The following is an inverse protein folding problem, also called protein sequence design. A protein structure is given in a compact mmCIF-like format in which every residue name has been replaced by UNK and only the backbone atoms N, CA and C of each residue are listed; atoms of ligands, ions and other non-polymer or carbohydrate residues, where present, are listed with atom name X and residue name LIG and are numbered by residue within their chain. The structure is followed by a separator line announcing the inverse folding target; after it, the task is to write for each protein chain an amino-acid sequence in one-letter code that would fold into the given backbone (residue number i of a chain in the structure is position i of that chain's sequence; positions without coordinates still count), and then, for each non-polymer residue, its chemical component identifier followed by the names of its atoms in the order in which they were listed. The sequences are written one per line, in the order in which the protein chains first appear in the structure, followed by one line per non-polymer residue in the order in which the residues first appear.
data_IF_908491842614
#
_entry.id   IF_908491842614
#
_cell.length_a   1.000
_cell.length_b   1.000
_cell.length_c   1.000
_cell.angle_alpha   90.00
_cell.angle_beta   90.00
_cell.angle_gamma   90.00
#
_symmetry.space_group_name_H-M   'P 1'
#
loop_
_entity.id
_entity.type
_entity.pdbx_description
1 polymer ?
#
# COMPACT_ATOMS: atom_id res chain seq x y z
N UNK A 1 40.71 -29.88 18.63
CA UNK A 1 39.47 -29.62 16.75
C UNK A 1 38.14 -29.94 17.84
N UNK A 2 37.77 -28.21 18.16
CA UNK A 2 36.93 -28.21 18.63
C UNK A 2 35.42 -28.06 17.83
N UNK A 3 34.30 -28.87 18.01
CA UNK A 3 33.13 -28.79 16.97
C UNK A 3 32.67 -27.30 17.53
N UNK A 4 32.82 -26.32 17.10
CA UNK A 4 32.76 -24.81 17.28
C UNK A 4 33.22 -24.13 15.56
N UNK A 5 33.53 -24.78 14.35
CA UNK A 5 33.49 -24.10 13.51
C UNK A 5 32.58 -24.99 12.66
N UNK A 6 31.63 -24.35 11.80
CA UNK A 6 30.70 -25.02 10.36
C UNK A 6 29.14 -24.77 11.34
N UNK A 7 28.58 -23.77 11.41
CA UNK A 7 27.58 -22.84 11.03
C UNK A 7 27.86 -22.27 9.98
N UNK A 8 28.02 -22.48 9.02
CA UNK A 8 27.69 -21.71 7.87
C UNK A 8 26.62 -20.56 7.86
N UNK A 9 26.03 -19.71 8.41
CA UNK A 9 25.07 -18.63 8.32
C UNK A 9 24.32 -18.81 7.33
N UNK A 10 23.41 -19.27 7.04
CA UNK A 10 22.24 -19.23 5.83
C UNK A 10 22.06 -17.72 5.51
N UNK A 11 22.04 -17.86 4.11
CA UNK A 11 21.97 -16.44 3.25
C UNK A 11 20.32 -15.90 3.84
N UNK A 12 20.40 -14.55 4.27
CA UNK A 12 18.77 -13.97 4.44
C UNK A 12 17.93 -14.63 3.34
N UNK A 13 18.59 -14.48 2.08
CA UNK A 13 17.71 -15.21 0.79
C UNK A 13 17.70 -16.53 0.55
N UNK A 14 18.28 -17.16 1.32
CA UNK A 14 18.15 -18.37 1.14
C UNK A 14 17.36 -18.90 2.40
N UNK A 15 16.99 -17.97 3.72
CA UNK A 15 16.08 -17.75 4.69
C UNK A 15 14.69 -17.79 3.97
N UNK A 16 14.72 -16.70 3.28
CA UNK A 16 13.44 -15.79 2.92
C UNK A 16 12.79 -17.46 2.15
N UNK A 17 13.47 -17.78 0.92
CA UNK A 17 12.83 -18.87 0.25
C UNK A 17 12.06 -19.67 0.70
N UNK A 18 12.89 -20.35 2.16
CA UNK A 18 12.45 -21.23 2.86
C UNK A 18 10.94 -21.13 3.84
N UNK A 19 11.18 -19.99 4.35
CA UNK A 19 10.06 -19.37 5.02
C UNK A 19 8.89 -19.56 3.61
N UNK A 20 9.19 -18.74 2.97
CA UNK A 20 7.82 -18.98 1.81
C UNK A 20 7.19 -20.28 1.22
N UNK A 21 8.21 -20.74 1.49
CA UNK A 21 7.63 -22.39 1.29
C UNK A 21 6.89 -22.79 2.71
N UNK A 22 7.37 -22.48 3.75
CA UNK A 22 5.98 -22.70 4.50
C UNK A 22 5.39 -21.93 4.79
N UNK A 23 5.20 -21.03 4.28
CA UNK A 23 4.08 -20.37 4.32
C UNK A 23 3.04 -20.91 3.34
N UNK A 24 3.80 -21.18 2.34
CA UNK A 24 2.82 -22.41 1.29
C UNK A 24 2.35 -23.25 1.57
N UNK A 25 2.88 -23.97 2.51
CA UNK A 25 2.82 -25.49 3.60
C UNK A 25 1.52 -25.12 4.60
N UNK A 26 1.03 -24.04 4.97
CA UNK A 26 0.39 -23.36 5.61
C UNK A 26 0.66 -22.79 7.27
N UNK A 27 1.92 -22.69 7.37
CA UNK A 27 2.95 -22.79 8.42
C UNK A 27 2.73 -21.80 8.79
N UNK A 28 2.49 -20.96 10.19
CA UNK A 28 1.97 -19.80 10.45
C UNK A 28 3.07 -18.99 11.71
N UNK A 29 4.32 -19.99 11.40
CA UNK A 29 5.43 -19.17 11.83
C UNK A 29 5.94 -17.79 11.72
N UNK A 30 6.72 -17.18 12.76
CA UNK A 30 7.08 -15.62 12.66
C UNK A 30 8.14 -15.62 11.59
N UNK A 31 7.83 -14.47 11.12
CA UNK A 31 8.78 -14.19 10.05
C UNK A 31 10.18 -14.03 10.39
N UNK A 32 11.42 -14.68 10.25
CA UNK A 32 12.90 -14.68 10.02
C UNK A 32 13.41 -13.39 10.17
N UNK A 33 13.80 -13.01 11.79
CA UNK A 33 14.20 -11.51 11.92
C UNK A 33 15.11 -10.87 10.68
N UNK A 34 16.29 -11.84 10.63
CA UNK A 34 16.93 -11.60 9.46
C UNK A 34 16.48 -11.12 8.21
N UNK A 35 15.82 -11.54 7.42
CA UNK A 35 14.80 -10.77 6.61
C UNK A 35 14.98 -9.81 6.42
N UNK A 36 13.86 -9.29 7.76
CA UNK A 36 13.82 -7.80 7.68
C UNK A 36 14.57 -7.35 8.12
N UNK A 37 15.92 -7.40 8.61
CA UNK A 37 17.31 -6.69 9.16
C UNK A 37 18.00 -6.45 8.38
N UNK A 38 17.80 -7.06 7.19
CA UNK A 38 19.51 -6.73 6.71
C UNK A 38 19.20 -6.13 5.23
N UNK A 39 19.43 -5.20 5.46
CA UNK A 39 19.51 -4.04 4.86
C UNK A 39 20.46 -3.70 3.63
N UNK A 40 21.14 -4.64 3.72
CA UNK A 40 22.35 -4.49 3.00
C UNK A 40 22.38 -5.12 1.58
N UNK A 41 21.50 -6.82 1.92
CA UNK A 41 20.77 -7.50 0.96
C UNK A 41 19.05 -7.19 0.32
N UNK A 42 18.56 -6.01 1.07
CA UNK A 42 16.87 -5.65 0.32
C UNK A 42 17.34 -5.56 -0.61
N UNK A 43 17.72 -5.09 -1.77
CA UNK A 43 17.20 -5.31 -3.60
C UNK A 43 17.12 -6.90 -3.55
N UNK A 44 18.41 -7.79 -2.61
CA UNK A 44 18.50 -9.18 -3.34
C UNK A 44 17.35 -9.66 -2.53
N UNK A 45 17.02 -9.62 -2.11
CA UNK A 45 15.52 -10.32 -1.21
C UNK A 45 14.25 -9.31 -1.70
N UNK A 46 14.10 -8.28 -2.23
CA UNK A 46 13.04 -8.03 -3.31
C UNK A 46 13.22 -8.73 -4.63
N UNK A 47 13.52 -9.09 -4.98
CA UNK A 47 13.99 -9.88 -6.20
C UNK A 47 13.58 -11.11 -5.94
N UNK A 48 14.37 -11.96 -4.86
CA UNK A 48 13.50 -13.07 -4.63
C UNK A 48 12.19 -13.12 -4.42
N UNK A 49 11.74 -12.21 -3.66
CA UNK A 49 10.25 -12.03 -3.41
C UNK A 49 9.12 -12.11 -4.98
N UNK A 50 9.93 -12.21 -6.23
CA UNK A 50 9.53 -11.55 -7.21
C UNK A 50 8.46 -13.21 -7.46
N UNK A 51 9.00 -14.11 -7.32
CA UNK A 51 8.16 -15.46 -7.87
C UNK A 51 6.87 -15.59 -6.50
N UNK A 52 6.84 -14.58 -5.89
CA UNK A 52 6.03 -15.27 -4.87
C UNK A 52 4.54 -14.25 -5.13
N UNK A 53 4.88 -13.15 -5.44
CA UNK A 53 4.05 -12.27 -6.16
C UNK A 53 2.32 -12.93 -6.91
N UNK A 54 3.08 -13.49 -7.50
CA UNK A 54 2.40 -14.40 -8.50
C UNK A 54 1.50 -15.99 -7.94
N UNK A 55 1.90 -15.87 -7.18
CA UNK A 55 1.50 -17.26 -6.35
C UNK A 55 -0.05 -17.37 -6.57
N UNK A 56 -0.30 -18.86 -6.68
CA UNK A 56 -1.46 -19.35 -6.48
C UNK A 56 -2.58 -19.38 -5.39
N UNK A 57 -1.33 -19.47 -4.24
CA UNK A 57 -1.90 -19.54 -3.17
C UNK A 57 -2.29 -17.77 -2.15
N UNK A 58 -2.85 -17.10 -1.81
CA UNK A 58 -3.26 -15.99 -1.31
C UNK A 58 -2.75 -15.76 -0.61
N UNK A 59 -2.16 -16.38 0.71
CA UNK A 59 -1.43 -16.68 1.74
C UNK A 59 0.09 -16.08 1.74
N UNK A 60 0.44 -16.77 0.26
CA UNK A 60 1.67 -16.06 -0.12
C UNK A 60 1.94 -15.56 -0.48
N UNK A 61 1.39 -14.64 -1.31
CA UNK A 61 0.80 -13.23 -2.08
C UNK A 61 0.81 -11.77 -1.33
N UNK A 62 0.06 -12.03 0.00
CA UNK A 62 -0.06 -11.59 0.82
C UNK A 62 1.39 -11.45 1.82
N UNK A 63 1.42 -12.60 2.08
CA UNK A 63 3.23 -12.70 2.73
C UNK A 63 4.02 -11.94 1.90
N UNK A 64 4.11 -11.96 0.67
CA UNK A 64 5.42 -11.51 -0.28
C UNK A 64 5.37 -10.34 0.19
N UNK A 65 4.27 -9.31 -0.21
CA UNK A 65 3.76 -7.86 -0.60
C UNK A 65 4.07 -7.24 1.21
N UNK A 66 3.82 -7.83 2.14
CA UNK A 66 4.25 -7.53 3.36
C UNK A 66 5.54 -7.50 3.76
N UNK A 67 6.73 -8.78 3.08
CA UNK A 67 7.50 -8.95 3.34
C UNK A 67 8.41 -7.58 2.90
N UNK A 68 8.16 -7.13 1.59
CA UNK A 68 8.71 -6.25 0.59
C UNK A 68 8.38 -4.98 1.11
N UNK A 69 7.26 -4.86 1.79
CA UNK A 69 6.96 -3.67 2.37
C UNK A 69 7.99 -3.52 3.47
N UNK A 70 7.79 -4.14 4.67
CA UNK A 70 9.00 -4.26 5.62
C UNK A 70 10.19 -4.28 5.74
N UNK A 71 10.59 -4.90 4.64
CA UNK A 71 11.94 -4.39 3.79
C UNK A 71 12.45 -3.37 3.53
N UNK A 72 11.33 -2.70 2.65
CA UNK A 72 11.40 -1.29 1.99
C UNK A 72 11.28 -0.23 3.14
N UNK A 73 10.91 -0.41 3.92
CA UNK A 73 10.37 0.55 5.03
C UNK A 73 11.24 1.02 5.83
N UNK A 74 12.40 -0.49 6.27
CA UNK A 74 13.54 -0.70 7.32
C UNK A 74 14.44 -0.44 6.06
N UNK A 75 14.59 0.11 5.15
CA UNK A 75 15.67 0.51 4.26
C UNK A 75 15.94 1.81 4.35
N UNK A 76 17.23 2.64 4.19
CA UNK A 76 17.51 3.81 4.02
C UNK A 76 17.99 4.23 2.22
N UNK A 77 17.53 3.10 1.42
CA UNK A 77 17.95 3.26 0.31
C UNK A 77 16.71 3.54 -0.86
N UNK A 78 16.43 4.66 -0.99
CA UNK A 78 15.53 5.37 -1.55
C UNK A 78 14.98 4.18 -2.94
N UNK A 79 15.92 3.55 -3.52
CA UNK A 79 15.78 3.32 -4.77
C UNK A 79 14.61 2.29 -4.14
N UNK A 80 15.49 1.08 -3.08
CA UNK A 80 14.27 0.00 -2.72
C UNK A 80 13.00 0.23 -2.54
N UNK A 81 12.90 1.63 -1.82
CA UNK A 81 11.61 1.85 -1.71
C UNK A 81 10.79 2.20 -2.55
N UNK A 82 11.42 3.16 -3.69
CA UNK A 82 10.53 3.25 -4.94
C UNK A 82 10.43 2.13 -5.65
N UNK A 83 11.57 1.25 -5.71
CA UNK A 83 10.76 -0.43 -6.04
C UNK A 83 9.71 -1.00 -5.97
N UNK A 84 9.65 -1.02 -4.27
CA UNK A 84 8.67 -1.73 -3.49
C UNK A 84 7.40 -1.09 -3.34
N UNK A 85 7.34 0.25 -3.91
CA UNK A 85 5.73 1.08 -4.04
C UNK A 85 5.83 0.53 -5.43
N UNK A 86 6.15 0.70 -6.34
CA UNK A 86 5.81 0.05 -7.59
C UNK A 86 5.30 -1.31 -7.76
N UNK A 87 5.94 -2.27 -7.17
CA UNK A 87 5.56 -3.67 -6.77
C UNK A 87 3.92 -3.38 -5.97
N UNK A 88 3.73 -2.79 -5.17
CA UNK A 88 2.38 -2.82 -3.85
C UNK A 88 1.60 -2.22 -5.06
N UNK A 89 1.74 -1.43 -6.06
CA UNK A 89 0.89 -0.44 -6.80
C UNK A 89 0.26 -1.13 -7.98
N UNK A 90 1.29 -2.26 -8.59
CA UNK A 90 0.40 -3.62 -8.93
C UNK A 90 0.03 -4.44 -8.29
N UNK A 91 0.10 -4.27 -7.48
CA UNK A 91 -0.69 -5.50 -6.34
C UNK A 91 -1.97 -4.78 -6.33
N UNK A 92 -2.42 -3.87 -6.21
CA UNK A 92 -3.96 -3.27 -5.80
C UNK A 92 -4.61 -3.90 -7.19
N UNK A 93 -4.15 -4.37 -8.13
CA UNK A 93 -4.86 -5.66 -8.94
C UNK A 93 -4.59 -6.82 -8.58
N UNK A 94 -4.42 -7.22 -7.57
CA UNK A 94 -4.36 -8.31 -6.99
C UNK A 94 -5.94 -9.02 -6.98
N UNK A 95 -6.19 -10.47 -7.31
CA UNK A 95 -7.05 -11.16 -7.73
C UNK A 95 -8.40 -11.38 -6.15
N UNK A 96 -7.30 -11.29 -5.45
CA UNK A 96 -8.10 -11.22 -3.67
C UNK A 96 -8.32 -10.09 -3.42
N UNK A 97 -9.42 -9.65 -3.08
CA UNK A 97 -9.70 -8.16 -1.96
C UNK A 97 -8.89 -7.96 -0.65
N UNK A 98 -8.72 -8.95 -0.17
CA UNK A 98 -7.99 -8.90 0.94
C UNK A 98 -6.64 -8.91 0.65
N UNK A 99 -5.75 -8.96 -0.10
CA UNK A 99 -4.58 -8.49 -1.06
C UNK A 99 -4.73 -7.08 -1.33
N UNK A 100 -5.27 -6.72 -1.71
CA UNK A 100 -5.63 -5.70 -2.23
C UNK A 100 -5.59 -4.30 -1.26
N UNK A 101 -6.89 -4.73 -0.02
CA UNK A 101 -6.93 -4.05 1.14
C UNK A 101 -5.69 -3.87 1.66
N UNK A 102 -4.96 -4.99 2.24
CA UNK A 102 -3.64 -5.12 3.23
C UNK A 102 -3.24 -4.09 2.50
N UNK A 103 -2.33 -4.05 1.02
CA UNK A 103 -1.65 -3.45 0.22
C UNK A 103 -1.68 -2.07 0.12
N UNK A 104 -3.03 -1.41 0.12
CA UNK A 104 -3.51 0.15 0.53
C UNK A 104 -3.24 0.64 1.34
N UNK A 105 -3.33 -0.50 2.09
CA UNK A 105 -2.94 -0.21 3.88
C UNK A 105 -1.62 0.19 4.18
N UNK A 106 -0.72 -0.76 3.26
CA UNK A 106 0.63 -0.61 3.10
C UNK A 106 1.32 0.28 2.69
N UNK A 107 0.35 0.68 1.44
CA UNK A 107 1.08 2.32 0.95
C UNK A 107 1.20 3.31 1.44
N UNK A 108 0.12 3.61 2.50
CA UNK A 108 -0.29 4.77 3.46
C UNK A 108 1.16 5.15 4.28
N UNK A 109 2.45 3.77 4.78
CA UNK A 109 2.83 4.06 5.46
C UNK A 109 4.14 4.82 4.78
N UNK A 110 4.60 4.56 2.99
CA UNK A 110 5.59 5.30 2.73
C UNK A 110 5.03 6.93 2.37
N UNK A 111 6.27 7.81 1.91
CA UNK A 111 6.48 9.19 2.23
C UNK A 111 6.07 9.26 0.50
N UNK A 112 5.74 10.49 0.70
CA UNK A 112 5.50 11.01 -0.92
C UNK A 112 6.30 11.08 -1.88
N UNK A 113 7.90 11.18 -1.78
CA UNK A 113 9.24 11.61 -2.59
C UNK A 113 9.13 9.35 -2.77
N UNK A 114 8.60 8.52 -2.04
CA UNK A 114 9.16 7.43 -2.63
C UNK A 114 7.76 6.86 -3.89
N UNK A 115 7.24 7.42 -3.99
CA UNK A 115 6.27 7.58 -5.56
C UNK A 115 7.01 8.04 -6.38
N UNK A 116 8.17 7.58 -7.17
CA UNK A 116 8.40 8.08 -8.62
C UNK A 116 7.42 8.26 -9.26
N UNK A 117 7.04 9.31 -10.31
CA UNK A 117 6.26 9.76 -10.97
C UNK A 117 5.45 8.98 -12.12
N UNK A 118 6.34 7.49 -12.44
CA UNK A 118 5.65 6.28 -13.08
C UNK A 118 4.60 5.46 -11.97
N UNK A 119 5.24 5.74 -10.96
CA UNK A 119 4.34 5.17 -10.12
C UNK A 119 3.11 5.60 -9.76
N UNK A 120 2.84 7.11 -9.69
CA UNK A 120 2.25 7.66 -9.24
C UNK A 120 1.34 8.08 -10.76
N UNK A 121 1.63 7.87 -11.89
CA UNK A 121 0.75 8.06 -13.04
C UNK A 121 -0.14 6.37 -13.16
N UNK A 122 0.97 5.67 -12.33
CA UNK A 122 0.02 4.14 -12.16
C UNK A 122 -0.99 3.80 -11.77
N UNK A 123 -0.76 5.04 -10.19
CA UNK A 123 -2.02 4.90 -9.30
C UNK A 123 -3.14 5.93 -9.82
N UNK A 124 -2.59 7.04 -10.53
CA UNK A 124 -3.64 7.71 -10.65
C UNK A 124 -4.58 7.13 -11.67
N UNK A 125 -4.50 6.18 -12.50
CA UNK A 125 -5.13 5.17 -13.88
C UNK A 125 -5.61 4.07 -12.88
N UNK A 126 -5.79 3.91 -11.14
CA UNK A 126 -6.49 2.77 -11.05
C UNK A 126 -8.09 2.82 -10.28
N UNK A 127 -8.02 3.87 -9.91
CA UNK A 127 -9.50 4.06 -9.75
C UNK A 127 -10.59 4.10 -10.76
N UNK A 128 -10.80 2.63 -10.76
CA UNK A 128 -12.59 1.38 -11.05
C UNK A 128 -13.64 1.69 -9.75
N UNK A 129 -14.78 1.49 -10.79
CA UNK A 129 -15.57 1.90 -9.82
C UNK A 129 -16.03 0.47 -9.28
N UNK A 130 -15.79 -0.93 -9.68
CA UNK A 130 -15.48 -1.91 -9.51
C UNK A 130 -14.66 -2.03 -8.41
N UNK A 131 -13.17 -1.93 -8.47
CA UNK A 131 -12.08 -1.62 -7.36
C UNK A 131 -12.38 -1.82 -6.26
N UNK A 132 -12.01 -3.34 -5.51
CA UNK A 132 -11.93 -3.53 -4.35
C UNK A 132 -11.24 -2.31 -3.84
N UNK A 133 -11.99 -1.40 -2.09
CA UNK A 133 -11.62 -0.45 -1.52
C UNK A 133 -10.84 0.69 -2.20
N UNK A 134 -11.55 0.76 -3.00
CA UNK A 134 -11.89 2.19 -3.79
C UNK A 134 -11.35 3.41 -3.54
N UNK A 135 -12.29 3.52 -2.07
CA UNK A 135 -11.80 4.55 -1.02
C UNK A 135 -10.58 4.86 -1.02
N UNK A 136 -10.23 3.63 -0.41
CA UNK A 136 -8.57 4.07 -0.35
C UNK A 136 -7.79 4.05 -1.30
N UNK A 137 -8.35 3.27 -2.40
CA UNK A 137 -6.93 4.02 -3.68
C UNK A 137 -7.58 5.14 -4.17
N UNK A 138 -8.64 5.92 -3.62
CA UNK A 138 -8.95 7.04 -4.05
C UNK A 138 -8.24 8.16 -3.20
N UNK A 139 -8.24 7.90 -1.62
CA UNK A 139 -7.40 8.24 -0.64
C UNK A 139 -5.67 8.81 -1.10
N UNK A 140 -5.30 7.51 -1.60
CA UNK A 140 -3.50 7.59 -1.64
C UNK A 140 -3.59 8.12 -3.31
N UNK A 141 -4.16 8.50 -3.96
CA UNK A 141 -4.36 9.04 -5.49
C UNK A 141 -4.16 10.59 -4.87
N UNK A 142 -4.90 11.09 -3.84
CA UNK A 142 -4.91 12.05 -3.38
C UNK A 142 -3.66 12.65 -2.89
N UNK A 143 -3.41 11.45 -2.07
CA UNK A 143 -2.02 11.97 -1.35
C UNK A 143 -0.90 12.24 -2.45
N UNK A 144 -0.69 11.35 -3.02
CA UNK A 144 0.63 11.32 -4.05
C UNK A 144 0.14 12.56 -5.17
N UNK A 145 -0.94 12.81 -5.25
CA UNK A 145 -1.06 13.34 -6.49
C UNK A 145 -0.11 13.45 -7.83
N UNK A 146 -1.22 13.36 -8.91
CA UNK A 146 -1.03 13.07 -10.50
C UNK A 146 -1.55 14.33 -10.97
N UNK A 147 -0.63 14.86 -11.76
CA UNK A 147 -1.53 16.11 -12.78
C UNK A 147 -2.67 15.87 -13.85
N UNK A 148 -3.69 14.67 -13.49
CA UNK A 148 -4.44 14.19 -13.98
C UNK A 148 -6.14 14.14 -13.21
N UNK A 149 -5.20 13.76 -11.61
CA UNK A 149 -6.63 13.34 -10.38
C UNK A 149 -7.77 13.62 -10.49
N UNK A 150 -7.75 15.64 -10.53
CA UNK A 150 -8.48 16.36 -10.17
C UNK A 150 -9.97 15.25 -11.67
N UNK A 151 -9.43 15.31 -12.78
CA UNK A 151 -10.31 15.00 -13.66
C UNK A 151 -10.88 13.41 -13.92
N UNK A 152 -9.87 12.85 -13.26
CA UNK A 152 -10.36 11.49 -12.79
C UNK A 152 -10.98 11.36 -11.83
N UNK A 153 -10.93 12.00 -10.50
CA UNK A 153 -11.63 12.22 -9.28
C UNK A 153 -13.27 12.96 -9.47
N UNK A 154 -13.47 13.57 -10.59
CA UNK A 154 -15.11 14.53 -11.04
C UNK A 154 -15.20 13.40 -11.87
N UNK A 155 -14.71 12.54 -12.72
CA UNK A 155 -15.48 11.76 -13.45
C UNK A 155 -15.69 10.12 -12.43
N UNK A 156 -15.61 9.92 -11.11
CA UNK A 156 -15.43 8.49 -10.63
C UNK A 156 -16.87 8.96 -9.72
N UNK A 157 -16.86 10.95 -9.49
CA UNK A 157 -17.65 10.65 -7.95
C UNK A 157 -19.20 11.13 -8.79
N UNK A 158 -19.38 11.58 -10.01
CA UNK A 158 -20.44 11.24 -11.12
C UNK A 158 -20.87 9.76 -11.32
N UNK A 159 -20.21 8.89 -11.11
CA UNK A 159 -20.52 7.33 -11.43
C UNK A 159 -21.52 7.26 -10.14
N UNK A 160 -22.05 5.95 -10.65
CA UNK A 160 -22.98 4.84 -9.60
C UNK A 160 -21.42 4.38 -8.51
N UNK A 161 -21.10 4.42 -7.79
CA UNK A 161 -20.07 4.47 -6.56
C UNK A 161 -20.41 4.20 -4.84
N UNK A 162 -19.71 3.50 -4.48
CA UNK A 162 -19.92 3.02 -2.70
C UNK A 162 -20.26 4.78 -2.44
N UNK A 163 -21.01 4.87 -1.20
CA UNK A 163 -20.82 5.74 -0.19
C UNK A 163 -19.50 6.57 -0.16
N UNK A 164 -18.58 5.60 0.58
CA UNK A 164 -17.11 5.79 1.38
C UNK A 164 -16.34 6.10 -0.23
N UNK A 165 -16.85 5.71 -1.12
CA UNK A 165 -15.68 5.86 -2.27
C UNK A 165 -16.43 7.17 -2.50
N UNK A 166 -17.20 7.69 -2.87
CA UNK A 166 -17.94 9.02 -3.33
C UNK A 166 -17.15 10.14 -2.08
N UNK A 167 -17.58 10.09 -0.51
CA UNK A 167 -16.85 10.78 -0.11
C UNK A 167 -15.24 11.13 -0.16
N UNK A 168 -14.62 9.66 -0.15
CA UNK A 168 -13.15 9.55 -0.21
C UNK A 168 -12.95 10.82 -1.55
N UNK A 169 -13.76 10.80 -2.55
CA UNK A 169 -13.72 11.88 -3.53
C UNK A 169 -13.77 12.97 -3.45
N UNK A 170 -14.67 13.54 -3.02
CA UNK A 170 -15.02 14.55 -2.40
C UNK A 170 -13.79 15.31 -1.47
N UNK A 171 -13.57 14.58 -0.25
CA UNK A 171 -12.45 14.93 0.51
C UNK A 171 -11.35 15.48 -0.13
N UNK A 172 -10.34 14.15 -1.15
CA UNK A 172 -9.33 14.65 -2.15
C UNK A 172 -9.67 15.87 -3.10
N UNK A 173 -10.75 16.25 -3.96
CA UNK A 173 -11.18 16.98 -4.83
C UNK A 173 -10.91 18.20 -3.89
N UNK A 174 -11.27 18.58 -2.74
CA UNK A 174 -11.59 19.59 -1.71
C UNK A 174 -10.05 20.37 -1.41
N UNK A 175 -9.22 18.94 -0.99
CA UNK A 175 -7.56 19.20 -0.50
C UNK A 175 -7.12 19.48 -1.81
N UNK A 176 -7.44 18.89 -3.12
CA UNK A 176 -6.68 19.43 -3.92
C UNK A 176 -7.22 20.90 -4.91
N UNK A 177 -8.33 21.77 -3.86
CA UNK A 177 -8.82 22.68 -4.34
C UNK A 177 -9.78 23.21 -5.08
N UNK A 178 -10.40 21.86 -5.08
CA UNK A 178 -12.10 22.02 -5.57
C UNK A 178 -13.05 22.75 -5.04
N UNK A 179 -13.65 24.17 -5.29
CA UNK A 179 -14.21 24.64 -4.46
C UNK A 179 -15.39 23.84 -3.94
N UNK A 180 -16.60 23.57 -5.28
CA UNK A 180 -17.16 22.86 -4.85
C UNK A 180 -17.47 21.82 -4.49
N UNK A 181 -16.34 20.74 -4.26
CA UNK A 181 -16.32 19.14 -3.33
C UNK A 181 -16.18 19.83 -2.29
N UNK A 182 -15.26 21.10 -1.77
CA UNK A 182 -15.18 21.85 -0.72
C UNK A 182 -16.64 22.19 0.28
N UNK A 183 -17.50 23.03 -0.32
CA UNK A 183 -18.83 23.26 -0.10
C UNK A 183 -19.09 21.71 0.08
N UNK A 184 -19.56 20.76 -0.29
CA UNK A 184 -20.28 19.48 -0.45
C UNK A 184 -19.66 18.64 0.92
N UNK A 185 -18.29 18.84 0.95
CA UNK A 185 -17.31 18.55 2.32
C UNK A 185 -18.22 18.68 3.89
N UNK A 186 -18.12 20.36 3.29
CA UNK A 186 -18.38 21.45 4.80
C UNK A 186 -20.08 21.68 4.88
N UNK A 187 -20.94 21.11 4.18
CA UNK A 187 -22.45 20.77 4.56
C UNK A 187 -22.35 19.52 5.03
N UNK A 188 -21.93 18.63 4.58
CA UNK A 188 -22.08 17.09 5.11
C UNK A 188 -21.81 16.93 6.58
N UNK A 189 -20.72 17.76 7.06
CA UNK A 189 -20.10 17.91 8.27
C UNK A 189 -21.19 18.55 9.14
N UNK A 190 -21.34 19.82 8.36
CA UNK A 190 -22.25 20.75 9.29
C UNK A 190 -23.59 20.12 9.25
N UNK A 191 -24.33 18.72 8.56
CA UNK A 191 -25.52 18.65 8.82
C UNK A 191 -25.81 17.40 9.67
N UNK A 192 -24.49 16.78 10.43
CA UNK A 192 -24.28 16.22 11.30
C UNK A 192 -23.90 16.55 12.59
N UNK A 193 -25.05 16.03 13.81
CA UNK A 193 -25.36 16.27 14.93
C UNK A 193 -23.56 16.62 15.45
N UNK A 194 -22.92 17.26 16.59
CA UNK A 194 -21.76 16.94 17.29
C UNK A 194 -22.12 15.81 17.90
N UNK A 195 -21.37 14.58 17.14
CA UNK A 195 -21.15 13.02 17.71
C UNK A 195 -19.88 12.64 18.13
N UNK A 196 -19.48 11.73 18.36
CA UNK A 196 -18.39 11.20 18.50
C UNK A 196 -17.82 10.32 16.92
N UNK A 197 -19.03 10.09 15.94
CA UNK A 197 -19.01 9.72 14.90
C UNK A 197 -18.44 10.40 13.67
N UNK A 198 -18.64 11.94 14.14
CA UNK A 198 -17.75 13.13 13.48
C UNK A 198 -16.22 13.19 13.89
N UNK A 199 -15.91 12.97 14.82
CA UNK A 199 -14.26 12.65 15.28
C UNK A 199 -13.93 11.32 14.23
N UNK A 200 -14.51 9.96 13.82
CA UNK A 200 -13.54 9.23 13.54
C UNK A 200 -13.86 9.39 12.01
N UNK A 201 -15.08 9.58 11.56
CA UNK A 201 -14.85 10.26 9.77
C UNK A 201 -14.24 11.47 9.40
N UNK A 202 -13.30 12.07 10.19
CA UNK A 202 -12.36 12.85 9.91
C UNK A 202 -11.25 12.28 9.98
N UNK A 203 -10.38 11.60 8.54
CA UNK A 203 -9.51 11.26 9.21
C UNK A 203 -8.40 11.79 9.75
N UNK A 204 -7.60 11.64 11.06
CA UNK A 204 -6.60 12.39 11.48
C UNK A 204 -5.48 12.90 10.05
N UNK A 205 -5.55 13.73 9.53
CA UNK A 205 -4.73 14.01 8.42
C UNK A 205 -3.55 14.22 9.17
N UNK A 206 -2.33 13.24 8.75
CA UNK A 206 -0.80 13.83 9.60
C UNK A 206 -0.85 15.19 9.08
N UNK A 207 -0.26 16.13 10.38
CA UNK A 207 -0.03 17.33 10.00
C UNK A 207 1.52 17.16 9.52
N UNK A 208 1.71 17.22 8.08
CA UNK A 208 3.04 17.56 7.41
C UNK A 208 3.56 19.59 7.79
N UNK A 209 3.93 19.71 8.23
CA UNK A 209 4.98 20.96 8.14
C UNK A 209 5.78 20.73 7.01
#
# INVERSE_FOLDING_TARGET
MSAADQVAGQSSVDMLDAYMLDIREGSLQAVPREIITDQQNASALINALEQYYSDSVVSVRAMAYDLSKRIALGSDNNSVRQEVVGVLISALRDKDSGVIGRVATGLTYFQKDDFTPASTNSLTALPDPKQPHLDKVIMLTGFVGGPNDMDVLRNLANQSIGRNAKWSAYLVMARLGDEGALIRVLNSVKSRSLNDDVVEELPTVPEIL
#
